data_IF_708499001009
#
_entry.id   IF_708499001009
#
_cell.length_a   1.000
_cell.length_b   1.000
_cell.length_c   1.000
_cell.angle_alpha   90.00
_cell.angle_beta   90.00
_cell.angle_gamma   90.00
#
_symmetry.space_group_name_H-M   'P 1'
#
loop_
_entity.id
_entity.type
_entity.pdbx_description
1 polymer ?
#
# COMPACT_ATOMS: atom_id res chain seq x y z
N UNK A 1 -1.94 -17.74 9.07
CA UNK A 1 -2.71 -17.18 9.61
C UNK A 1 -2.39 -16.25 8.88
N UNK A 2 -3.45 -15.12 8.33
CA UNK A 2 -2.59 -13.56 8.54
C UNK A 2 -2.96 -12.91 9.71
N UNK A 3 -2.16 -12.22 10.17
CA UNK A 3 -2.42 -11.33 11.55
C UNK A 3 -3.12 -10.32 11.12
N UNK A 4 -3.27 -9.97 9.71
CA UNK A 4 -3.76 -8.81 9.17
C UNK A 4 -5.62 -8.98 8.77
N UNK A 5 -6.37 -8.31 9.69
CA UNK A 5 -8.28 -8.49 9.32
C UNK A 5 -8.35 -8.51 7.98
N UNK A 6 -9.41 -9.12 7.58
CA UNK A 6 -10.01 -9.21 6.27
C UNK A 6 -10.69 -7.44 5.90
N UNK A 7 -11.30 -7.08 7.47
CA UNK A 7 -11.76 -5.47 7.22
C UNK A 7 -10.83 -4.95 6.92
N UNK A 8 -9.60 -4.95 7.23
CA UNK A 8 -8.30 -3.88 7.47
C UNK A 8 -7.73 -3.92 5.60
N UNK A 9 -7.43 -5.28 5.00
CA UNK A 9 -7.38 -5.30 3.67
C UNK A 9 -8.18 -4.82 3.06
N UNK A 10 -9.75 -4.76 3.26
CA UNK A 10 -10.70 -3.85 2.32
C UNK A 10 -10.57 -2.32 2.63
N UNK A 11 -10.39 -1.74 3.68
CA UNK A 11 -9.67 -0.49 4.07
C UNK A 11 -8.36 -0.02 3.11
N UNK A 12 -7.71 -0.85 3.47
CA UNK A 12 -5.96 -0.06 2.76
C UNK A 12 -6.51 -0.48 1.47
N UNK A 13 -7.04 -1.40 0.47
CA UNK A 13 -7.31 -1.39 -1.10
C UNK A 13 -8.30 -0.46 -1.17
N UNK A 14 -9.10 0.05 -0.72
CA UNK A 14 -10.43 1.32 -1.52
C UNK A 14 -9.54 2.42 -1.16
N UNK A 15 -8.71 3.14 -0.29
CA UNK A 15 -7.55 3.62 -0.11
C UNK A 15 -6.81 3.72 -1.20
N UNK A 16 -5.40 2.28 -1.64
CA UNK A 16 -5.10 2.28 -2.43
C UNK A 16 -5.34 2.83 -4.11
N UNK A 17 -7.16 2.45 -4.48
CA UNK A 17 -7.90 2.71 -5.77
C UNK A 17 -7.43 4.51 -5.74
N UNK A 18 -8.07 4.72 -4.63
CA UNK A 18 -8.30 6.24 -4.76
C UNK A 18 -7.12 7.34 -4.68
N UNK A 19 -5.74 7.13 -4.14
CA UNK A 19 -4.84 7.69 -3.82
C UNK A 19 -4.01 7.29 -5.51
N UNK A 20 -3.61 5.70 -6.32
CA UNK A 20 -3.23 5.29 -6.93
C UNK A 20 -3.83 5.98 -8.99
N UNK A 21 -5.29 6.42 -8.53
CA UNK A 21 -6.00 6.92 -9.67
C UNK A 21 -6.05 8.50 -9.22
N UNK A 22 -5.42 8.97 -8.79
CA UNK A 22 -5.43 10.86 -7.87
C UNK A 22 -6.51 11.24 -7.60
N UNK A 23 -7.45 10.17 -6.70
CA UNK A 23 -8.47 11.17 -6.44
C UNK A 23 -8.54 11.01 -5.22
N UNK A 24 -9.87 11.81 -4.23
CA UNK A 24 -10.00 12.32 -3.07
C UNK A 24 -11.03 11.75 -3.01
N UNK A 25 -11.73 10.90 -1.99
CA UNK A 25 -12.90 10.86 -1.22
C UNK A 25 -12.83 11.10 0.03
N UNK A 26 -13.25 12.39 0.67
CA UNK A 26 -13.27 12.93 1.97
C UNK A 26 -13.79 11.63 3.06
N UNK A 27 -15.07 11.00 2.51
CA UNK A 27 -15.63 10.00 3.92
C UNK A 27 -14.38 9.00 3.68
N UNK A 28 -14.21 8.38 2.99
CA UNK A 28 -12.91 7.33 2.71
C UNK A 28 -11.93 7.53 3.31
N UNK A 29 -11.52 8.85 3.30
CA UNK A 29 -10.33 9.36 3.83
C UNK A 29 -10.49 9.48 5.34
N UNK A 30 -11.43 10.19 6.17
CA UNK A 30 -11.54 10.38 7.61
C UNK A 30 -12.17 8.68 8.27
N UNK A 31 -12.44 8.36 7.62
CA UNK A 31 -12.95 6.70 7.98
C UNK A 31 -11.49 5.48 7.69
N UNK A 32 -10.60 5.55 6.54
CA UNK A 32 -9.57 4.73 6.96
C UNK A 32 -8.68 5.70 6.79
N UNK A 33 -8.39 6.84 6.40
CA UNK A 33 -7.53 7.53 6.68
C UNK A 33 -6.32 7.29 7.53
N UNK A 34 -6.50 6.23 8.77
CA UNK A 34 -5.50 5.87 9.65
C UNK A 34 -4.25 4.80 8.68
N UNK A 35 -4.33 4.37 7.68
CA UNK A 35 -4.01 3.29 6.98
C UNK A 35 -2.98 4.60 5.76
N UNK A 36 -3.49 5.38 5.61
CA UNK A 36 -2.76 6.73 4.76
C UNK A 36 -1.23 6.88 4.73
N UNK A 37 -0.59 7.10 6.12
CA UNK A 37 1.05 6.73 5.90
C UNK A 37 1.55 5.67 5.72
N UNK A 38 0.71 4.38 5.59
CA UNK A 38 2.20 3.51 4.80
C UNK A 38 1.27 3.27 2.94
N UNK A 39 1.03 3.75 2.98
CA UNK A 39 0.80 4.56 1.48
C UNK A 39 1.75 5.12 1.10
N UNK A 40 1.45 6.67 1.59
CA UNK A 40 1.92 8.01 1.44
C UNK A 40 3.38 8.08 2.07
N UNK A 41 3.81 7.90 3.27
CA UNK A 41 5.15 7.73 4.16
C UNK A 41 6.24 6.78 4.04
N UNK A 42 5.41 5.51 3.40
CA UNK A 42 6.41 3.77 3.73
C UNK A 42 6.19 3.86 2.16
N UNK A 43 5.20 3.14 1.77
CA UNK A 43 5.65 2.19 0.63
C UNK A 43 5.64 3.09 -0.98
N UNK A 44 5.37 4.63 -0.81
CA UNK A 44 5.49 5.19 -2.50
C UNK A 44 7.13 5.86 -2.36
N UNK A 45 7.70 6.52 -1.17
CA UNK A 45 8.86 6.58 -0.85
C UNK A 45 10.07 5.47 -1.46
N UNK A 46 9.90 4.31 -1.04
CA UNK A 46 10.78 3.66 -1.26
C UNK A 46 10.37 1.96 -2.49
N UNK A 47 9.18 2.14 -3.21
CA UNK A 47 8.23 1.48 -4.29
C UNK A 47 9.06 2.38 -5.54
N UNK A 48 9.79 1.35 -6.50
CA UNK A 48 10.17 1.36 -8.23
C UNK A 48 8.61 1.81 -8.33
N UNK A 49 8.72 3.60 -9.17
CA UNK A 49 7.68 3.97 -9.88
C UNK A 49 7.02 2.93 -11.12
N UNK A 50 7.89 2.22 -11.65
CA UNK A 50 7.66 1.29 -12.53
C UNK A 50 7.07 0.17 -12.97
N UNK A 51 7.98 -0.67 -11.34
CA UNK A 51 7.36 -2.09 -11.26
C UNK A 51 6.59 -2.42 -9.88
N UNK A 52 6.72 -1.25 -9.24
CA UNK A 52 6.31 -1.23 -8.10
C UNK A 52 6.68 -1.96 -6.58
N UNK A 53 8.62 -2.06 -7.45
CA UNK A 53 9.42 -3.36 -6.49
C UNK A 53 10.00 -2.49 -5.41
N UNK A 54 10.02 -2.68 -4.04
CA UNK A 54 10.66 -2.62 -2.73
C UNK A 54 12.13 -2.16 -3.64
N UNK A 55 12.43 -0.86 -3.49
CA UNK A 55 14.45 -0.29 -3.68
C UNK A 55 15.06 -0.56 -2.62
N UNK A 56 14.69 -0.53 -1.41
CA UNK A 56 14.96 -0.57 -0.30
C UNK A 56 13.97 -1.20 0.79
N UNK A 57 14.36 -1.52 2.19
CA UNK A 57 13.75 -2.46 3.00
C UNK A 57 13.32 -0.95 3.97
N UNK A 58 11.80 -1.17 4.33
CA UNK A 58 10.94 -0.22 5.01
C UNK A 58 11.84 -0.04 6.61
N UNK A 59 12.09 -0.47 7.16
CA UNK A 59 12.79 -0.74 8.32
C UNK A 59 13.84 -1.18 8.65
N UNK A 60 14.80 -0.24 9.26
CA UNK A 60 16.53 -0.95 9.71
C UNK A 60 16.41 -2.76 10.09
N UNK A 61 17.59 -2.92 9.60
CA UNK A 61 18.51 -4.52 9.69
C UNK A 61 17.96 -5.06 8.32
N UNK A 62 17.77 -6.83 8.95
CA UNK A 62 18.06 -7.39 7.47
C UNK A 62 16.15 -7.96 7.24
N UNK A 63 16.00 -8.57 6.75
CA UNK A 63 14.88 -9.33 6.14
C UNK A 63 13.77 -10.05 7.71
N UNK A 64 14.75 -10.72 8.29
CA UNK A 64 13.98 -11.23 9.53
C UNK A 64 13.44 -10.15 10.65
N UNK A 65 14.26 -8.87 10.33
CA UNK A 65 14.25 -7.69 11.47
C UNK A 65 12.96 -6.94 10.86
N UNK A 66 12.33 -7.34 10.02
CA UNK A 66 10.97 -5.92 9.65
C UNK A 66 10.00 -6.73 10.46
N UNK A 67 9.15 -6.14 10.75
CA UNK A 67 7.76 -5.90 11.57
C UNK A 67 6.82 -6.87 10.25
N UNK A 68 6.50 -8.18 10.68
CA UNK A 68 5.38 -8.62 9.98
C UNK A 68 4.36 -8.10 9.68
N UNK A 69 3.49 -7.98 10.26
CA UNK A 69 2.01 -7.25 9.71
C UNK A 69 2.61 -6.06 9.14
N UNK A 70 3.68 -5.24 9.17
CA UNK A 70 3.59 -3.96 8.61
C UNK A 70 4.24 -4.38 7.24
N UNK A 71 4.85 -5.84 7.12
CA UNK A 71 5.01 -6.14 5.65
C UNK A 71 4.36 -7.04 5.39
N UNK A 72 3.67 -7.32 5.43
CA UNK A 72 2.15 -7.84 4.89
C UNK A 72 1.05 -6.79 4.37
N UNK A 73 0.86 -5.74 4.95
CA UNK A 73 0.53 -4.61 4.95
C UNK A 73 1.39 -4.10 3.59
N UNK A 74 2.04 -3.76 3.36
CA UNK A 74 3.46 -3.37 2.32
C UNK A 74 2.82 -3.75 1.21
N UNK A 75 2.87 -5.07 1.16
CA UNK A 75 2.51 -6.24 -0.23
C UNK A 75 1.35 -6.37 -0.24
N UNK A 76 0.52 -5.93 0.65
CA UNK A 76 -0.68 -5.34 -0.11
C UNK A 76 -1.43 -4.45 -0.92
N UNK A 77 -0.58 -3.33 -0.24
CA UNK A 77 -0.28 -1.99 -1.26
C UNK A 77 0.79 -2.20 -2.29
N UNK A 78 1.79 -2.47 -2.50
CA UNK A 78 2.54 -3.11 -3.73
C UNK A 78 1.22 -3.56 -5.06
N UNK A 79 0.73 -4.91 -4.08
CA UNK A 79 -0.35 -5.76 -4.91
C UNK A 79 -1.41 -4.49 -5.83
N UNK A 80 -1.81 -3.72 -5.14
CA UNK A 80 -3.15 -2.56 -5.41
C UNK A 80 -2.42 -1.79 -6.28
N UNK A 81 -1.10 -1.30 -5.99
CA UNK A 81 -0.50 -0.10 -7.00
C UNK A 81 -0.13 -0.82 -8.39
N UNK A 82 0.52 -2.12 -8.07
CA UNK A 82 0.68 -3.02 -9.58
C UNK A 82 -0.85 -3.25 -10.50
N UNK A 83 -2.07 -3.80 -9.58
CA UNK A 83 -3.36 -3.48 -10.06
C UNK A 83 -3.59 -2.35 -10.71
N UNK A 84 -3.06 -1.07 -10.02
CA UNK A 84 -3.66 0.46 -10.64
C UNK A 84 -2.95 0.60 -12.33
N UNK A 85 -1.69 0.03 -11.78
CA UNK A 85 -0.89 0.60 -13.26
C UNK A 85 -1.38 -0.45 -14.69
N UNK A 86 -1.73 -1.39 -14.30
CA UNK A 86 -2.36 -2.65 -15.12
C UNK A 86 -3.36 -1.84 -15.61
N UNK A 87 -4.80 -1.17 -15.01
CA UNK A 87 -5.29 -0.84 -15.14
C UNK A 87 -5.32 0.67 -16.02
N UNK A 88 -4.27 1.31 -15.69
CA UNK A 88 -3.87 2.73 -16.10
C UNK A 88 -3.20 2.31 -17.63
N UNK A 89 -2.40 1.54 -17.96
CA UNK A 89 -2.13 0.68 -19.03
C UNK A 89 -3.12 0.19 -20.50
N UNK A 90 -4.08 -0.47 -20.00
CA UNK A 90 -5.59 -0.64 -21.15
C UNK A 90 -6.40 0.39 -20.99
N UNK A 91 -5.84 2.06 -20.53
CA UNK A 91 -6.98 3.17 -21.43
C UNK A 91 -6.26 4.04 -22.33
#
# INVERSE_FOLDING_TARGET
MSLFAEQDKVQVSSLCEEVFAGRYNADLYREYGRWLPFITDIYLPIADSQSGDFRMLPFPGGILNQPAVTMELLRLIQLNYRIAMRKQMER
#
